data_IF_601742053161
#
_entry.id   IF_601742053161
#
_cell.length_a   1.000
_cell.length_b   1.000
_cell.length_c   1.000
_cell.angle_alpha   90.00
_cell.angle_beta   90.00
_cell.angle_gamma   90.00
#
_symmetry.space_group_name_H-M   'P 1'
#
loop_
_entity.id
_entity.type
_entity.pdbx_description
1 polymer ?
#
# COMPACT_ATOMS: atom_id res chain seq x y z
N UNK A 1 0.64 16.28 44.19
CA UNK A 1 1.17 16.85 42.49
C UNK A 1 0.79 15.96 41.68
N UNK A 2 -0.55 15.48 40.93
CA UNK A 2 -0.62 14.89 40.09
C UNK A 2 -0.42 15.66 38.86
N UNK A 3 0.78 15.33 38.32
CA UNK A 3 1.39 15.82 36.70
C UNK A 3 0.45 16.14 36.12
N UNK A 4 -0.63 17.20 35.27
CA UNK A 4 -0.87 17.67 34.54
C UNK A 4 -1.26 16.75 33.20
N UNK A 5 -1.52 15.47 32.43
CA UNK A 5 -1.43 14.98 31.53
C UNK A 5 -2.53 15.94 30.20
N UNK A 6 -1.17 16.35 30.03
CA UNK A 6 -1.60 17.02 28.38
C UNK A 6 -1.78 16.17 27.57
N UNK A 7 -3.07 15.96 27.01
CA UNK A 7 -3.67 15.03 25.98
C UNK A 7 -3.21 15.81 24.97
N UNK A 8 -1.99 15.32 24.22
CA UNK A 8 -1.89 15.81 22.60
C UNK A 8 -3.01 14.74 21.95
N UNK A 9 -3.70 15.61 21.42
CA UNK A 9 -4.89 14.76 20.53
C UNK A 9 -4.32 15.26 18.86
N UNK A 10 -3.87 14.33 18.38
CA UNK A 10 -3.37 15.23 16.88
C UNK A 10 -4.65 14.60 15.89
N UNK A 11 -5.05 15.58 15.35
CA UNK A 11 -6.04 15.92 13.84
C UNK A 11 -5.23 14.67 12.52
N UNK A 12 -5.22 14.01 12.00
CA UNK A 12 -4.24 13.65 10.86
C UNK A 12 -5.07 14.21 9.64
N UNK A 13 -4.80 15.25 9.28
CA UNK A 13 -5.09 16.06 7.62
C UNK A 13 -4.39 15.03 6.97
N UNK A 14 -5.35 14.63 5.56
CA UNK A 14 -4.79 14.04 4.82
C UNK A 14 -3.82 15.01 4.02
N UNK A 15 -3.52 16.32 3.77
CA UNK A 15 -3.13 17.06 2.60
C UNK A 15 -1.48 17.01 3.12
N UNK A 16 -1.21 16.83 3.77
CA UNK A 16 0.66 16.64 4.52
C UNK A 16 1.08 15.61 4.95
N UNK A 17 0.03 14.44 4.83
CA UNK A 17 0.74 13.14 5.61
C UNK A 17 -0.16 12.46 4.75
N UNK A 18 0.90 11.42 4.05
CA UNK A 18 0.58 10.57 3.14
C UNK A 18 -0.59 9.17 3.81
N UNK A 19 -1.38 8.91 3.90
CA UNK A 19 -2.42 8.08 4.17
C UNK A 19 -1.09 6.81 4.77
N UNK A 20 0.11 6.05 3.80
CA UNK A 20 1.07 5.46 3.73
C UNK A 20 1.97 5.76 5.29
N UNK A 21 2.11 6.68 5.94
CA UNK A 21 2.28 7.30 7.40
C UNK A 21 1.85 7.05 8.67
N UNK A 22 0.14 6.00 8.46
CA UNK A 22 -1.01 6.39 9.58
C UNK A 22 -0.31 5.09 10.80
N UNK A 23 0.39 4.29 10.13
CA UNK A 23 1.17 3.00 11.44
C UNK A 23 2.12 4.04 11.98
N UNK A 24 2.86 5.14 12.04
CA UNK A 24 3.57 5.93 12.73
C UNK A 24 2.28 6.96 14.21
N UNK A 25 1.03 7.31 14.00
CA UNK A 25 0.97 7.61 14.80
C UNK A 25 0.05 6.37 15.39
N UNK A 26 -0.67 5.19 15.04
CA UNK A 26 -1.17 4.18 15.74
C UNK A 26 -0.15 3.42 16.29
N UNK A 27 0.89 3.23 15.98
CA UNK A 27 2.41 2.81 16.71
C UNK A 27 2.54 3.66 18.37
N UNK A 28 2.33 4.72 18.41
CA UNK A 28 2.50 5.68 19.21
C UNK A 28 1.80 5.85 19.92
N UNK A 29 0.43 5.49 19.78
CA UNK A 29 -0.33 5.09 21.23
C UNK A 29 -0.18 3.72 21.83
N UNK A 30 0.77 2.40 21.36
CA UNK A 30 1.62 1.49 21.87
C UNK A 30 2.89 2.13 22.96
N UNK A 31 3.30 3.66 22.67
CA UNK A 31 4.84 3.22 22.67
C UNK A 31 4.78 4.79 23.47
N UNK A 32 4.21 5.40 23.37
CA UNK A 32 4.09 6.84 24.01
C UNK A 32 2.93 7.06 25.28
N UNK A 33 3.35 6.89 26.20
CA UNK A 33 2.51 6.91 27.45
C UNK A 33 1.48 8.51 27.52
N UNK A 34 2.12 9.50 26.79
CA UNK A 34 1.32 10.89 26.80
C UNK A 34 0.40 10.54 25.70
N UNK A 35 0.40 10.14 24.54
CA UNK A 35 -0.25 10.57 23.46
C UNK A 35 -1.54 9.50 23.48
N UNK A 36 -2.46 10.07 23.46
CA UNK A 36 -3.86 9.26 23.57
C UNK A 36 -4.62 8.72 22.45
N UNK A 37 -3.89 9.18 21.29
CA UNK A 37 -4.59 8.89 20.07
C UNK A 37 -4.73 9.86 18.61
N UNK A 38 -5.13 9.53 17.55
CA UNK A 38 -5.55 10.66 16.74
C UNK A 38 -7.07 10.37 16.00
N UNK A 39 -7.12 11.42 15.12
CA UNK A 39 -8.58 11.23 14.24
C UNK A 39 -8.48 11.67 12.84
N UNK A 40 -8.50 10.95 12.01
CA UNK A 40 -8.52 11.34 10.38
C UNK A 40 -9.61 11.69 9.80
N UNK A 41 -9.04 13.22 9.54
CA UNK A 41 -10.10 14.24 8.80
C UNK A 41 -9.95 13.70 7.44
N UNK A 42 -10.74 13.65 7.39
CA UNK A 42 -12.31 13.38 7.16
C UNK A 42 -12.85 11.36 6.69
N UNK A 43 -14.10 11.03 7.15
CA UNK A 43 -14.21 10.07 6.56
C UNK A 43 -14.85 10.01 5.93
N UNK A 44 -15.86 10.67 5.02
CA UNK A 44 -15.86 10.88 3.47
C UNK A 44 -15.79 12.70 3.44
N UNK A 45 -15.49 12.56 1.94
CA UNK A 45 -15.25 13.50 1.25
C UNK A 45 -16.65 14.60 1.39
N UNK A 46 -15.90 15.56 1.70
CA UNK A 46 -17.23 16.79 2.39
C UNK A 46 -17.83 17.60 0.68
N UNK A 47 -17.59 16.89 -0.83
CA UNK A 47 -17.81 17.19 -1.67
C UNK A 47 -19.58 17.01 -1.87
N UNK A 48 -20.57 17.71 -2.84
CA UNK A 48 -21.32 17.70 -3.12
C UNK A 48 -22.26 17.40 -4.43
N UNK A 49 -22.88 16.82 -4.70
CA UNK A 49 -23.39 16.43 -6.06
C UNK A 49 -23.53 17.71 -7.03
N UNK A 50 -23.46 17.97 -7.98
CA UNK A 50 -24.11 19.17 -9.11
C UNK A 50 -23.60 18.16 -10.31
N UNK A 51 -24.79 19.28 -10.84
CA UNK A 51 -24.15 19.24 -12.67
C UNK A 51 -23.84 20.72 -13.19
N UNK A 52 -22.76 20.39 -14.20
CA UNK A 52 -22.24 21.27 -14.96
C UNK A 52 -23.24 21.56 -15.69
N UNK A 53 -22.81 22.65 -16.82
CA UNK A 53 -24.28 23.42 -17.90
C UNK A 53 -24.37 22.47 -18.75
N UNK A 54 -23.75 21.22 -19.16
CA UNK A 54 -23.90 20.12 -19.88
C UNK A 54 -25.28 19.18 -19.41
N UNK A 55 -25.40 19.13 -18.43
CA UNK A 55 -25.96 18.42 -17.62
C UNK A 55 -25.22 17.00 -16.79
N UNK A 56 -23.68 17.42 -16.81
CA UNK A 56 -23.19 15.95 -16.66
C UNK A 56 -22.99 16.51 -14.81
N UNK A 57 -23.15 15.17 -14.15
CA UNK A 57 -23.02 15.44 -12.80
C UNK A 57 -21.68 14.97 -12.15
N UNK A 58 -21.47 15.54 -11.40
CA UNK A 58 -19.98 15.60 -10.76
C UNK A 58 -19.88 16.22 -9.50
N UNK A 59 -19.08 15.97 -8.59
CA UNK A 59 -18.04 16.12 -6.85
C UNK A 59 -17.97 17.39 -7.26
N UNK A 60 -18.81 18.71 -6.18
CA UNK A 60 -18.35 19.81 -6.35
C UNK A 60 -18.18 20.53 -4.72
N UNK A 61 -17.12 21.34 -5.00
CA UNK A 61 -16.34 21.92 -3.30
C UNK A 61 -16.38 23.23 -3.72
N UNK A 62 -16.18 24.25 -2.61
CA UNK A 62 -16.15 25.66 -2.53
C UNK A 62 -15.54 26.12 -3.74
N UNK A 63 -16.03 27.39 -4.23
CA UNK A 63 -15.92 27.67 -5.68
C UNK A 63 -16.99 27.30 -6.57
N UNK A 64 -16.85 25.71 -6.49
CA UNK A 64 -17.97 25.99 -7.79
C UNK A 64 -19.68 26.16 -7.47
N UNK A 65 -19.95 26.77 -6.14
CA UNK A 65 -21.06 27.16 -6.09
C UNK A 65 -20.85 28.87 -5.88
N UNK A 66 -19.91 29.14 -6.77
CA UNK A 66 -20.01 30.75 -7.12
C UNK A 66 -19.75 31.96 -5.54
N UNK A 67 -19.32 30.71 -4.79
CA UNK A 67 -19.34 31.14 -3.49
C UNK A 67 -17.58 31.62 -2.76
N UNK A 68 -17.20 32.81 -3.03
CA UNK A 68 -16.20 33.62 -2.68
C UNK A 68 -15.95 34.57 -1.51
N UNK A 69 -14.89 34.26 -0.42
CA UNK A 69 -13.66 33.32 -0.46
C UNK A 69 -14.24 32.02 0.00
N UNK A 70 -13.06 31.23 -0.89
CA UNK A 70 -13.50 29.37 -0.60
C UNK A 70 -12.54 28.28 -0.52
N UNK A 71 -12.41 27.67 0.02
CA UNK A 71 -11.13 26.84 0.41
C UNK A 71 -10.92 25.61 -0.77
N UNK A 72 -11.47 26.76 -2.39
CA UNK A 72 -11.20 24.78 -3.31
C UNK A 72 -11.24 23.86 -2.98
N UNK A 73 -10.62 23.01 -3.17
CA UNK A 73 -10.50 21.61 -3.13
C UNK A 73 -10.39 20.73 -1.83
N UNK A 74 -10.11 21.56 -0.65
CA UNK A 74 -10.42 21.15 0.31
C UNK A 74 -11.17 19.84 1.13
N UNK A 75 -11.86 19.57 0.32
CA UNK A 75 -13.19 18.77 0.12
C UNK A 75 -12.71 17.34 -0.10
N UNK A 76 -11.65 17.10 -0.91
CA UNK A 76 -11.54 15.79 -0.97
C UNK A 76 -10.43 15.14 -0.19
N UNK A 77 -10.85 14.83 1.33
CA UNK A 77 -10.12 14.29 2.21
C UNK A 77 -11.07 12.96 2.67
N UNK A 78 -12.10 12.92 2.46
CA UNK A 78 -12.60 11.47 2.99
C UNK A 78 -11.39 10.34 3.01
N UNK A 79 -12.25 9.13 3.55
CA UNK A 79 -11.48 7.67 3.52
C UNK A 79 -12.52 7.33 2.40
N UNK A 80 -13.65 7.49 2.21
CA UNK A 80 -14.31 7.09 1.00
C UNK A 80 -14.68 8.46 0.42
N UNK A 81 -15.09 8.22 -0.87
CA UNK A 81 -15.44 9.34 -1.79
C UNK A 81 -17.01 9.72 -1.01
N UNK A 82 -17.27 11.36 -1.68
CA UNK A 82 -18.63 11.41 -1.44
C UNK A 82 -19.62 11.37 -2.13
N UNK A 83 -20.80 10.96 -1.88
CA UNK A 83 -22.26 10.81 -2.91
C UNK A 83 -22.21 9.23 -2.57
N UNK A 84 -21.80 8.13 -3.07
CA UNK A 84 -21.83 6.93 -3.28
C UNK A 84 -21.24 6.18 -1.72
N UNK A 85 -20.68 7.07 -1.46
CA UNK A 85 -19.79 6.55 -0.03
C UNK A 85 -18.73 5.05 -0.62
N UNK A 86 -18.31 5.41 -2.08
CA UNK A 86 -17.42 3.99 -2.37
C UNK A 86 -16.48 3.94 -1.18
N UNK A 87 -15.84 3.31 -1.15
CA UNK A 87 -14.16 3.32 -0.29
C UNK A 87 -12.76 3.59 -1.60
N UNK A 88 -12.10 4.73 -1.64
CA UNK A 88 -10.85 5.22 -1.92
C UNK A 88 -9.99 4.03 -1.08
N UNK A 89 -9.09 3.92 -2.12
CA UNK A 89 -7.56 3.23 -2.02
C UNK A 89 -7.18 3.33 -0.61
N UNK A 90 -7.31 4.72 -0.21
CA UNK A 90 -7.27 5.01 1.53
C UNK A 90 -7.31 3.96 2.54
N UNK A 91 -8.82 3.10 2.37
CA UNK A 91 -9.17 2.37 3.45
C UNK A 91 -8.64 1.07 3.42
N UNK A 92 -8.15 0.35 2.36
CA UNK A 92 -7.14 -0.40 3.03
C UNK A 92 -5.69 -0.02 3.73
N UNK A 93 -5.24 0.78 3.75
CA UNK A 93 -3.84 1.52 4.75
C UNK A 93 -4.72 1.46 6.10
N UNK A 94 -6.03 2.39 6.44
CA UNK A 94 -6.64 2.19 7.31
C UNK A 94 -6.92 1.27 7.84
N UNK A 95 -7.55 0.17 7.28
CA UNK A 95 -8.06 -1.20 7.75
C UNK A 95 -6.42 -2.04 8.62
N UNK A 96 -5.61 -1.90 7.72
CA UNK A 96 -4.44 -2.13 8.18
C UNK A 96 -3.65 -1.42 9.14
N UNK A 97 -3.63 -0.54 9.55
CA UNK A 97 -3.29 0.15 10.45
C UNK A 97 -3.92 0.43 11.96
N UNK A 98 -5.23 0.15 11.85
CA UNK A 98 -6.29 0.20 12.70
C UNK A 98 -7.04 -1.45 13.44
N UNK A 99 -6.24 -2.29 12.96
CA UNK A 99 -6.17 -3.69 12.88
C UNK A 99 -5.77 -4.10 14.54
N UNK A 100 -6.72 -4.64 15.45
CA UNK A 100 -5.98 -4.44 16.59
C UNK A 100 -5.54 -6.12 17.00
N UNK A 101 -4.60 -6.93 15.96
CA UNK A 101 -3.66 -7.80 15.89
C UNK A 101 -2.81 -7.29 15.11
N UNK A 102 -1.74 -7.48 15.50
CA UNK A 102 -0.56 -7.32 14.67
C UNK A 102 0.08 -8.47 14.20
N UNK A 103 0.52 -8.79 13.31
CA UNK A 103 0.93 -10.01 12.86
C UNK A 103 2.65 -9.86 11.74
N UNK A 104 4.08 -10.14 12.40
CA UNK A 104 5.38 -10.07 11.46
C UNK A 104 5.39 -11.41 11.34
N UNK A 105 5.23 -11.58 9.65
CA UNK A 105 5.40 -12.79 9.17
C UNK A 105 6.69 -13.02 8.98
N UNK A 106 7.32 -14.40 9.05
CA UNK A 106 8.36 -14.54 8.40
C UNK A 106 8.18 -15.70 7.15
N UNK A 107 9.09 -16.78 7.12
CA UNK A 107 8.99 -17.68 6.18
C UNK A 107 8.68 -18.73 6.41
N UNK A 108 8.46 -19.34 7.90
CA UNK A 108 8.28 -20.28 8.15
C UNK A 108 7.08 -19.98 9.54
N UNK A 109 7.28 -18.67 10.41
CA UNK A 109 6.37 -18.52 11.41
C UNK A 109 6.40 -16.68 11.79
N UNK A 110 5.28 -16.98 12.41
CA UNK A 110 5.02 -15.23 12.79
C UNK A 110 4.94 -14.95 14.21
N UNK A 111 5.20 -14.09 14.56
CA UNK A 111 5.02 -13.08 15.64
C UNK A 111 3.46 -12.07 15.28
N UNK A 112 2.49 -13.06 16.65
CA UNK A 112 1.23 -12.36 16.70
C UNK A 112 1.13 -11.72 18.00
N UNK A 113 0.50 -10.25 17.90
CA UNK A 113 0.82 -9.48 18.96
C UNK A 113 -0.99 -9.25 19.03
N UNK A 114 -1.52 -9.64 20.09
CA UNK A 114 -2.86 -9.17 20.38
C UNK A 114 -2.67 -8.29 21.13
N UNK A 115 -3.63 -6.62 20.44
CA UNK A 115 -3.43 -5.45 20.86
C UNK A 115 -5.03 -5.35 21.86
N UNK A 116 -5.80 -6.24 21.37
CA UNK A 116 -7.43 -6.24 22.38
C UNK A 116 -7.12 -6.24 23.79
N UNK A 117 -8.25 -5.38 24.45
CA UNK A 117 -7.87 -5.59 25.77
C UNK A 117 -8.54 -6.67 26.66
N UNK A 118 -10.00 -6.93 25.79
CA UNK A 118 -10.48 -8.57 26.05
C UNK A 118 -10.19 -9.69 25.40
N UNK A 119 -10.12 -9.87 24.33
CA UNK A 119 -10.94 -10.63 23.24
C UNK A 119 -9.33 -11.73 22.88
N UNK A 120 -9.83 -12.89 23.30
CA UNK A 120 -8.27 -13.80 22.73
C UNK A 120 -8.62 -13.87 21.31
N UNK A 121 -7.09 -14.58 21.05
CA UNK A 121 -7.15 -14.42 19.12
C UNK A 121 -8.21 -15.65 18.65
N UNK A 122 -7.91 -16.53 19.87
CA UNK A 122 -9.01 -17.82 19.44
C UNK A 122 -10.56 -17.60 18.92
N UNK A 123 -11.20 -16.33 19.03
CA UNK A 123 -12.41 -15.72 18.74
C UNK A 123 -12.13 -15.99 17.51
N UNK A 124 -11.37 -15.83 16.66
CA UNK A 124 -11.26 -15.55 15.35
C UNK A 124 -10.44 -16.83 14.78
N UNK A 125 -11.01 -17.33 13.38
CA UNK A 125 -10.78 -18.14 12.29
C UNK A 125 -9.30 -17.84 11.98
N UNK A 126 -7.92 -18.31 12.17
CA UNK A 126 -6.94 -18.23 11.33
C UNK A 126 -6.60 -18.76 10.61
N UNK A 127 -6.49 -18.20 9.07
CA UNK A 127 -5.82 -19.05 8.31
C UNK A 127 -4.34 -18.76 7.55
N UNK A 128 -3.70 -19.30 7.20
CA UNK A 128 -2.10 -19.12 5.99
C UNK A 128 -2.63 -19.45 4.66
N UNK A 129 -1.98 -18.28 4.05
CA UNK A 129 -2.00 -18.41 2.77
C UNK A 129 -0.79 -18.13 2.00
N UNK A 130 -0.51 -19.48 1.04
CA UNK A 130 0.76 -19.48 0.65
C UNK A 130 0.94 -18.35 -0.76
N UNK A 131 1.45 -18.06 -1.53
CA UNK A 131 1.44 -17.37 -2.78
C UNK A 131 2.87 -17.59 -3.28
N UNK A 132 3.06 -17.46 -4.78
CA UNK A 132 4.13 -17.46 -5.72
C UNK A 132 3.81 -16.73 -6.91
N UNK A 133 4.87 -15.80 -7.13
CA UNK A 133 4.22 -14.80 -8.35
C UNK A 133 2.73 -14.00 -8.34
N UNK A 134 2.42 -13.85 -6.93
CA UNK A 134 0.78 -13.31 -7.25
C UNK A 134 -0.35 -14.52 -7.28
N UNK A 135 0.40 -16.10 -7.55
CA UNK A 135 -0.85 -17.20 -7.33
C UNK A 135 -0.85 -17.98 -6.29
N UNK A 136 -2.08 -18.22 -5.55
CA UNK A 136 -2.41 -18.92 -4.67
C UNK A 136 -1.93 -20.31 -5.10
N UNK A 137 -0.76 -20.83 -4.28
CA UNK A 137 -0.50 -22.01 -3.69
C UNK A 137 -1.22 -23.26 -2.73
N UNK A 138 -1.67 -22.47 -1.88
CA UNK A 138 -1.69 -23.28 -0.52
C UNK A 138 -2.66 -22.30 0.55
N UNK A 139 -3.56 -22.88 1.09
CA UNK A 139 -4.26 -22.17 2.12
C UNK A 139 -4.51 -23.01 3.26
N UNK A 140 -4.18 -23.06 4.34
CA UNK A 140 -4.39 -23.96 5.46
C UNK A 140 -4.72 -23.31 6.86
N UNK A 141 -5.80 -23.54 7.25
CA UNK A 141 -6.78 -23.47 8.42
C UNK A 141 -5.35 -23.53 10.05
N UNK A 142 -5.16 -22.30 10.82
CA UNK A 142 -4.69 -22.48 12.03
C UNK A 142 -5.27 -22.26 12.65
N UNK A 143 -4.89 -22.92 13.97
CA UNK A 143 -5.61 -22.17 15.07
C UNK A 143 -4.42 -21.46 16.47
N UNK A 144 -4.52 -20.63 16.72
CA UNK A 144 -3.54 -19.26 17.35
C UNK A 144 -4.42 -18.71 18.32
N UNK A 145 -4.21 -18.64 19.82
CA UNK A 145 -4.75 -18.64 20.68
C UNK A 145 -3.52 -17.98 21.62
N UNK A 146 -4.14 -16.11 21.69
CA UNK A 146 -2.94 -15.24 21.86
C UNK A 146 -3.47 -14.28 22.61
N UNK A 147 -3.28 -14.48 24.55
CA UNK A 147 -4.32 -13.17 25.01
C UNK A 147 -4.40 -12.44 25.07
N UNK A 148 -5.35 -11.35 25.41
CA UNK A 148 -4.87 -9.72 25.63
C UNK A 148 -4.00 -9.36 25.62
N UNK A 149 -3.22 -8.40 25.64
CA UNK A 149 -1.95 -7.60 25.70
C UNK A 149 -0.99 -8.01 25.65
N UNK A 150 -1.00 -9.66 24.57
CA UNK A 150 0.28 -10.63 24.87
C UNK A 150 0.46 -10.22 23.18
N UNK A 151 1.89 -11.38 23.17
CA UNK A 151 2.51 -11.46 21.76
C UNK A 151 2.91 -12.98 22.02
N UNK A 152 3.01 -13.66 20.77
CA UNK A 152 2.99 -14.87 20.76
C UNK A 152 3.57 -14.91 19.13
N UNK A 153 5.00 -16.49 19.63
CA UNK A 153 5.65 -16.68 18.31
C UNK A 153 4.95 -17.58 18.10
N UNK A 154 4.59 -18.17 16.52
CA UNK A 154 3.70 -19.24 16.20
C UNK A 154 4.87 -19.66 14.79
N UNK A 155 4.76 -21.04 14.94
CA UNK A 155 4.77 -21.71 13.60
C UNK A 155 4.34 -22.06 12.45
N UNK A 156 4.07 -21.69 11.34
CA UNK A 156 3.51 -21.79 10.02
C UNK A 156 2.90 -23.46 9.92
N UNK A 157 1.92 -23.76 9.42
CA UNK A 157 1.80 -25.12 8.64
C UNK A 157 1.76 -25.50 7.11
N UNK A 158 3.12 -24.63 7.01
CA UNK A 158 3.75 -24.44 5.36
C UNK A 158 5.00 -24.72 5.55
N UNK A 159 5.44 -25.48 4.50
CA UNK A 159 6.99 -25.55 4.51
C UNK A 159 7.66 -24.56 3.62
N UNK A 160 8.84 -24.39 3.93
CA UNK A 160 9.13 -23.27 3.37
C UNK A 160 9.91 -23.67 2.10
N UNK A 161 9.49 -23.05 0.80
CA UNK A 161 9.78 -23.13 -0.69
C UNK A 161 11.25 -23.24 -1.12
N UNK A 162 11.72 -24.32 -1.77
CA UNK A 162 13.19 -24.25 -2.44
C UNK A 162 13.03 -23.72 -4.05
N UNK A 163 11.94 -23.45 -4.57
CA UNK A 163 11.99 -23.42 -6.01
C UNK A 163 12.18 -22.00 -6.46
N UNK A 164 12.66 -21.71 -7.18
CA UNK A 164 13.05 -20.32 -7.51
C UNK A 164 11.75 -19.28 -7.98
N UNK A 165 11.32 -18.39 -7.18
CA UNK A 165 10.68 -17.20 -7.33
C UNK A 165 10.25 -16.50 -6.09
N UNK A 166 9.67 -15.34 -5.97
CA UNK A 166 8.75 -14.66 -5.16
C UNK A 166 8.10 -15.30 -4.55
N UNK A 167 7.91 -15.26 -3.21
CA UNK A 167 6.78 -15.90 -2.19
C UNK A 167 6.43 -14.97 -1.45
N UNK A 168 4.81 -15.05 -1.27
CA UNK A 168 4.35 -14.05 -0.36
C UNK A 168 3.53 -15.17 0.74
N UNK A 169 3.42 -15.25 2.19
CA UNK A 169 2.80 -15.44 3.16
C UNK A 169 1.95 -15.03 3.62
N UNK A 170 0.65 -15.03 4.09
CA UNK A 170 0.12 -13.63 4.42
C UNK A 170 -0.87 -15.06 5.35
N UNK A 171 -1.25 -14.04 6.48
CA UNK A 171 -1.49 -15.06 7.97
C UNK A 171 -3.06 -13.80 7.91
N UNK A 172 -3.95 -14.54 8.33
CA UNK A 172 -5.38 -13.73 7.84
C UNK A 172 -6.25 -14.36 9.31
N UNK A 173 -6.56 -13.56 10.22
CA UNK A 173 -8.28 -13.42 11.38
C UNK A 173 -8.99 -13.38 10.51
N UNK A 174 -9.77 -14.00 10.85
CA UNK A 174 -11.59 -14.03 9.95
C UNK A 174 -12.63 -14.16 10.93
N UNK A 175 -13.89 -13.79 11.17
CA UNK A 175 -14.78 -13.63 12.11
C UNK A 175 -15.50 -15.28 11.63
N UNK A 176 -15.65 -15.98 12.85
CA UNK A 176 -15.97 -17.36 12.56
C UNK A 176 -17.15 -17.24 11.98
N UNK A 177 -18.41 -16.00 13.15
CA UNK A 177 -20.06 -16.25 12.28
C UNK A 177 -20.15 -14.61 12.01
N UNK A 178 -21.60 -14.44 11.68
CA UNK A 178 -22.17 -13.46 11.29
C UNK A 178 -22.28 -12.61 12.59
N UNK A 179 -21.60 -11.08 12.58
CA UNK A 179 -21.72 -9.79 13.63
C UNK A 179 -22.72 -8.86 13.06
N UNK A 180 -23.54 -8.25 13.83
CA UNK A 180 -24.03 -6.58 13.36
C UNK A 180 -23.23 -5.85 12.25
N UNK A 181 -21.62 -6.08 12.46
CA UNK A 181 -21.18 -4.87 11.30
C UNK A 181 -20.09 -5.90 10.31
N UNK A 182 -20.06 -7.36 10.34
CA UNK A 182 -19.37 -7.89 9.45
C UNK A 182 -19.69 -9.72 9.22
N UNK A 183 -19.95 -10.05 8.41
CA UNK A 183 -20.11 -11.38 7.65
C UNK A 183 -18.84 -12.24 7.91
N UNK A 184 -19.43 -13.61 8.41
CA UNK A 184 -18.65 -14.67 8.39
C UNK A 184 -17.58 -14.57 7.79
N UNK A 185 -16.36 -15.07 7.78
CA UNK A 185 -15.14 -14.77 7.06
C UNK A 185 -14.92 -13.40 6.65
N UNK A 186 -15.05 -12.37 6.87
CA UNK A 186 -14.66 -10.99 7.07
C UNK A 186 -13.31 -10.94 7.64
N UNK A 187 -12.25 -10.15 6.89
CA UNK A 187 -11.15 -10.32 7.41
C UNK A 187 -10.86 -9.11 8.85
N UNK A 188 -11.00 -9.71 9.77
CA UNK A 188 -10.21 -8.27 10.93
C UNK A 188 -8.99 -8.00 10.94
N UNK A 189 -8.34 -8.74 10.50
CA UNK A 189 -6.49 -8.51 10.75
C UNK A 189 -5.48 -9.77 9.67
N UNK A 190 -4.60 -8.78 9.79
CA UNK A 190 -3.69 -9.77 8.41
C UNK A 190 -2.33 -9.43 8.92
N UNK A 191 -1.21 -10.43 8.50
CA UNK A 191 -0.14 -9.83 8.50
C UNK A 191 0.77 -10.36 6.87
N UNK A 192 1.68 -10.04 5.96
CA UNK A 192 2.36 -10.71 5.07
C UNK A 192 3.62 -10.44 5.41
N UNK A 193 4.47 -11.71 5.13
CA UNK A 193 5.87 -11.71 4.64
C UNK A 193 6.06 -12.71 3.44
N UNK A 194 6.83 -11.32 2.61
CA UNK A 194 7.58 -11.57 1.32
C UNK A 194 8.78 -12.29 1.11
N UNK A 195 9.18 -13.34 0.47
CA UNK A 195 10.61 -13.95 0.47
C UNK A 195 10.79 -13.97 -1.09
N UNK A 196 12.04 -13.73 -1.75
CA UNK A 196 12.73 -14.91 -2.60
C UNK A 196 13.93 -15.91 -2.70
N UNK A 197 13.10 -16.99 -3.22
CA UNK A 197 13.82 -17.81 -3.28
C UNK A 197 15.12 -17.82 -5.00
N UNK A 198 16.09 -17.46 -4.89
CA UNK A 198 17.26 -17.14 -5.89
C UNK A 198 17.41 -18.33 -7.16
N UNK A 199 17.02 -18.31 -8.26
CA UNK A 199 17.42 -19.31 -9.49
C UNK A 199 18.97 -19.36 -9.00
N UNK A 200 19.23 -20.69 -9.41
CA UNK A 200 20.98 -20.67 -9.65
C UNK A 200 21.96 -19.86 -10.31
N UNK A 201 22.46 -19.35 -10.18
CA UNK A 201 22.75 -18.08 -10.72
C UNK A 201 23.31 -19.19 -12.15
N UNK A 202 22.55 -18.82 -12.88
CA UNK A 202 23.09 -18.94 -15.15
C UNK A 202 24.80 -17.95 -14.90
N UNK A 203 25.51 -18.43 -15.28
CA UNK A 203 26.54 -17.97 -15.63
C UNK A 203 26.52 -17.24 -16.88
N UNK A 204 25.72 -15.98 -16.49
CA UNK A 204 25.78 -14.96 -17.96
C UNK A 204 26.74 -14.86 -18.41
N UNK A 205 26.61 -15.38 -19.62
CA UNK A 205 27.83 -14.73 -20.77
C UNK A 205 28.20 -13.17 -20.32
N UNK A 206 28.85 -12.30 -20.07
CA UNK A 206 28.94 -10.86 -20.56
C UNK A 206 28.52 -10.33 -22.49
N UNK A 207 27.31 -9.90 -21.89
CA UNK A 207 26.59 -9.58 -22.68
C UNK A 207 26.89 -8.30 -23.58
N UNK A 208 27.64 -8.44 -25.07
CA UNK A 208 27.96 -7.86 -25.87
C UNK A 208 27.59 -6.63 -26.39
N UNK A 209 27.66 -5.43 -26.03
CA UNK A 209 27.13 -4.31 -26.60
C UNK A 209 28.13 -3.85 -27.05
N UNK A 210 27.45 -2.64 -28.06
CA UNK A 210 28.81 -1.75 -28.91
C UNK A 210 28.10 -0.32 -28.72
N UNK A 211 28.91 0.80 -28.12
CA UNK A 211 28.37 2.10 -27.64
C UNK A 211 28.96 2.79 -29.16
N UNK A 212 28.07 3.50 -29.72
CA UNK A 212 28.05 4.64 -30.51
C UNK A 212 27.96 5.85 -30.08
N UNK A 213 28.72 7.08 -30.65
CA UNK A 213 28.71 8.31 -29.95
C UNK A 213 28.78 9.22 -30.90
N UNK A 214 27.64 10.03 -31.30
CA UNK A 214 27.50 11.13 -32.43
C UNK A 214 27.53 12.24 -30.95
N UNK A 215 28.08 13.61 -31.70
CA UNK A 215 27.28 14.81 -30.83
C UNK A 215 26.87 15.19 -30.29
N UNK A 216 25.56 14.75 -30.54
CA UNK A 216 24.52 15.07 -29.98
C UNK A 216 23.51 13.72 -29.31
N UNK A 217 23.64 13.15 -29.46
CA UNK A 217 22.83 11.46 -29.31
C UNK A 217 24.25 10.63 -28.93
N UNK A 218 23.99 9.47 -28.47
CA UNK A 218 24.72 7.90 -28.22
C UNK A 218 23.63 6.82 -28.17
N UNK A 219 23.91 5.70 -28.71
CA UNK A 219 23.44 4.86 -28.92
C UNK A 219 24.26 3.36 -28.20
N UNK A 220 23.52 2.52 -27.41
CA UNK A 220 23.90 1.12 -26.93
C UNK A 220 23.20 0.44 -27.94
N UNK A 221 23.79 -0.38 -28.57
CA UNK A 221 23.23 -2.09 -29.72
C UNK A 221 23.98 -3.60 -28.68
N UNK A 222 23.04 -4.33 -28.76
CA UNK A 222 23.29 -5.27 -28.79
C UNK A 222 22.23 -6.25 -28.99
N UNK A 223 22.65 -7.89 -28.83
CA UNK A 223 22.25 -8.36 -29.46
C UNK A 223 20.94 -8.45 -30.53
N UNK A 224 19.78 -8.26 -29.48
CA UNK A 224 18.76 -8.12 -29.55
C UNK A 224 18.29 -6.73 -29.30
N UNK A 225 18.87 -6.09 -29.16
CA UNK A 225 18.40 -4.49 -28.55
C UNK A 225 19.23 -3.57 -29.01
N UNK A 226 18.66 -2.45 -29.30
CA UNK A 226 19.15 -0.79 -29.75
C UNK A 226 18.57 0.29 -29.17
N UNK A 227 19.29 0.63 -28.12
CA UNK A 227 19.03 2.32 -27.29
C UNK A 227 19.50 3.39 -27.98
N UNK A 228 19.11 4.48 -28.04
CA UNK A 228 19.40 5.64 -28.50
C UNK A 228 18.71 6.49 -27.14
N UNK A 229 19.67 7.47 -26.83
CA UNK A 229 19.56 8.43 -25.82
C UNK A 229 20.35 9.78 -26.59
N UNK A 230 19.25 11.13 -26.74
CA UNK A 230 19.42 12.35 -26.87
C UNK A 230 19.85 13.49 -25.91
N UNK A 231 20.89 13.43 -26.10
CA UNK A 231 21.32 15.10 -25.04
C UNK A 231 20.44 16.75 -25.59
N UNK A 232 19.81 16.54 -26.51
CA UNK A 232 18.88 17.80 -27.37
C UNK A 232 17.76 17.15 -26.54
N UNK A 233 17.40 16.22 -26.39
CA UNK A 233 15.68 15.72 -25.88
C UNK A 233 15.80 15.54 -24.63
N UNK A 234 17.09 15.57 -23.81
CA UNK A 234 17.63 14.93 -22.13
C UNK A 234 17.42 13.97 -21.80
N UNK A 235 17.02 13.29 -23.06
CA UNK A 235 16.78 11.38 -22.13
C UNK A 235 16.65 10.36 -23.67
N UNK A 236 16.01 9.43 -23.01
CA UNK A 236 15.80 8.26 -24.12
C UNK A 236 14.91 8.64 -25.04
N UNK A 237 15.08 8.43 -26.65
CA UNK A 237 14.44 8.78 -27.09
C UNK A 237 14.00 7.40 -28.18
N UNK A 238 14.77 6.53 -28.15
CA UNK A 238 14.45 5.13 -28.80
C UNK A 238 14.34 4.33 -28.29
N UNK A 239 13.86 2.63 -28.02
CA UNK A 239 14.27 1.94 -27.19
C UNK A 239 13.44 0.70 -28.34
N UNK A 240 14.30 -0.62 -28.86
CA UNK A 240 13.95 -1.20 -30.13
C UNK A 240 14.67 -2.80 -29.24
N UNK A 241 13.75 -3.66 -29.25
CA UNK A 241 13.73 -4.88 -29.03
C UNK A 241 13.15 -5.88 -30.12
N UNK A 242 13.82 -6.71 -30.34
CA UNK A 242 13.94 -7.99 -31.29
C UNK A 242 13.19 -7.08 -32.75
N UNK A 243 13.87 -6.00 -32.80
CA UNK A 243 13.72 -4.78 -34.09
C UNK A 243 12.30 -4.01 -33.81
N UNK A 244 11.44 -4.31 -32.91
CA UNK A 244 10.30 -3.47 -32.19
C UNK A 244 10.43 -1.92 -31.23
N UNK A 245 10.09 -1.04 -31.85
CA UNK A 245 9.88 0.21 -31.22
C UNK A 245 9.34 -0.13 -30.08
N UNK A 246 9.73 -0.20 -28.71
CA UNK A 246 8.95 0.15 -27.69
C UNK A 246 8.36 1.28 -26.94
N UNK A 247 9.07 2.53 -27.38
CA UNK A 247 8.99 3.99 -27.04
C UNK A 247 8.36 4.61 -28.62
N UNK A 248 6.23 4.71 -27.77
CA UNK A 248 5.43 5.04 -28.64
C UNK A 248 5.74 6.74 -28.90
N UNK A 249 5.54 7.56 -28.68
CA UNK A 249 6.22 8.84 -28.11
C UNK A 249 7.04 9.46 -27.34
N UNK A 250 7.75 10.52 -28.09
CA UNK A 250 8.45 11.55 -27.87
C UNK A 250 7.97 12.34 -26.11
N UNK A 251 6.62 12.05 -26.00
CA UNK A 251 5.85 13.02 -24.97
C UNK A 251 5.91 12.56 -23.52
N UNK A 252 6.36 11.57 -23.39
CA UNK A 252 6.63 10.34 -21.88
C UNK A 252 7.79 10.92 -21.07
N UNK A 253 8.92 11.51 -21.59
CA UNK A 253 9.64 12.07 -21.29
C UNK A 253 9.38 13.39 -20.65
N UNK A 254 8.61 13.87 -20.50
CA UNK A 254 7.75 15.36 -19.61
C UNK A 254 7.96 14.68 -18.31
N UNK A 255 7.57 13.49 -18.22
CA UNK A 255 7.24 13.25 -16.18
C UNK A 255 8.49 12.62 -15.71
N UNK A 256 9.66 12.96 -16.36
CA UNK A 256 11.01 12.41 -15.53
C UNK A 256 11.86 14.07 -15.36
N UNK A 257 11.20 15.25 -16.13
CA UNK A 257 11.89 16.05 -16.05
C UNK A 257 11.03 17.40 -14.89
N UNK A 258 9.89 16.73 -14.18
CA UNK A 258 8.79 17.31 -13.37
C UNK A 258 9.64 16.84 -11.69
N UNK A 259 10.19 15.93 -11.86
CA UNK A 259 10.93 15.51 -10.31
C UNK A 259 11.89 16.20 -9.94
N UNK A 260 12.35 17.11 -11.02
CA UNK A 260 14.09 17.75 -10.72
C UNK A 260 13.55 19.40 -9.90
N UNK A 261 12.11 19.51 -10.19
CA UNK A 261 12.09 20.83 -9.69
C UNK A 261 11.02 20.85 -8.28
N UNK A 262 11.52 20.67 -7.47
CA UNK A 262 11.17 20.79 -5.98
C UNK A 262 12.48 21.17 -4.99
#
# INVERSE_FOLDING_TARGET
MIPSRSSAVNTLMRWEIPVVQCNKYTDLTDTEPKYQGGFIWDYIDQSIYKKDRYGKEFQAYGGDFDDHPCDYNFSGNGIVYGGERDASPKMQEVKFCYQNISIDVQKDKAVVKNKNLFVNTDTFACVVLLEKEGKKLKEVPMEVSVEPLSEKTVELPIAVQTLPGEYAVTVSFRLKEDTVWGKRGHEVAFGQGVYEVEAPAKAEKPAKFEVIRSNHDFGVRGENFDVMFSDLNGGLVSYRYGGVEMIKNDSETELLACADRQ
#
